data_IF_347919227728
#
_entry.id   IF_347919227728
#
_cell.length_a   1.000
_cell.length_b   1.000
_cell.length_c   1.000
_cell.angle_alpha   90.00
_cell.angle_beta   90.00
_cell.angle_gamma   90.00
#
_symmetry.space_group_name_H-M   'P 1'
#
loop_
_entity.id
_entity.type
_entity.pdbx_description
1 polymer ?
#
# COMPACT_ATOMS: atom_id res chain seq x y z
N UNK A 1 10.36 -29.81 30.53
CA UNK A 1 10.94 -29.79 29.48
C UNK A 1 11.47 -28.46 28.83
N UNK A 2 12.55 -27.84 29.08
CA UNK A 2 13.09 -26.47 29.05
C UNK A 2 14.09 -26.71 27.50
N UNK A 3 13.17 -26.08 26.32
CA UNK A 3 13.65 -25.81 25.17
C UNK A 3 14.27 -24.87 25.09
N UNK A 4 15.09 -24.62 25.91
CA UNK A 4 16.27 -23.13 25.32
C UNK A 4 17.14 -23.31 24.48
N UNK A 5 16.05 -22.97 23.33
CA UNK A 5 17.02 -22.72 21.80
C UNK A 5 17.73 -21.49 21.85
N UNK A 6 18.85 -21.72 22.16
CA UNK A 6 19.87 -20.84 21.85
C UNK A 6 19.59 -20.01 20.82
N UNK A 7 19.44 -18.86 20.57
CA UNK A 7 18.59 -17.95 19.43
C UNK A 7 20.01 -17.47 18.98
N UNK A 8 20.44 -17.88 18.24
CA UNK A 8 21.66 -17.57 17.15
C UNK A 8 21.36 -16.04 17.14
N UNK A 9 22.21 -15.26 17.43
CA UNK A 9 21.76 -14.03 17.22
C UNK A 9 22.46 -13.33 15.99
N UNK A 10 21.35 -12.91 15.28
CA UNK A 10 21.75 -13.04 13.62
C UNK A 10 22.38 -12.32 13.17
N UNK A 11 22.90 -12.97 12.15
CA UNK A 11 24.70 -12.14 11.56
C UNK A 11 24.18 -10.93 11.30
N UNK A 12 24.85 -10.11 11.70
CA UNK A 12 24.46 -8.52 11.51
C UNK A 12 25.05 -8.19 10.52
N UNK A 13 23.42 -7.72 9.64
CA UNK A 13 24.50 -7.31 8.01
C UNK A 13 25.28 -5.91 8.08
N UNK A 14 25.58 -6.34 7.32
CA UNK A 14 26.24 -4.56 7.15
C UNK A 14 26.12 -3.40 6.93
N UNK A 15 25.88 -2.16 7.88
CA UNK A 15 25.09 -1.24 7.76
C UNK A 15 25.49 -0.35 6.63
N UNK A 16 24.26 0.33 5.45
CA UNK A 16 24.78 1.30 4.63
C UNK A 16 24.15 2.42 4.68
N UNK A 17 24.77 3.53 4.55
CA UNK A 17 24.34 5.12 5.07
C UNK A 17 23.26 5.03 3.87
N UNK A 18 21.82 4.89 3.76
CA UNK A 18 20.98 5.71 3.05
C UNK A 18 20.97 6.85 2.50
N UNK A 19 20.74 6.96 1.18
CA UNK A 19 20.29 8.45 0.35
C UNK A 19 19.37 9.27 0.81
N UNK A 20 19.25 10.39 0.21
CA UNK A 20 17.98 11.37 0.58
C UNK A 20 16.67 11.02 1.00
N UNK A 21 16.45 11.49 1.84
CA UNK A 21 14.98 11.31 2.64
C UNK A 21 13.90 12.63 2.43
N UNK A 22 13.54 12.06 1.67
CA UNK A 22 12.62 12.64 0.65
C UNK A 22 10.96 12.45 0.98
N UNK A 23 10.23 13.57 1.42
CA UNK A 23 8.91 13.90 1.24
C UNK A 23 8.41 13.83 0.06
N UNK A 24 6.99 13.29 -0.34
CA UNK A 24 6.77 13.62 -1.73
C UNK A 24 5.37 14.20 -1.78
N UNK A 25 5.28 15.45 -2.88
CA UNK A 25 4.51 16.33 -2.19
C UNK A 25 3.07 15.69 -2.67
N UNK A 26 1.70 16.14 -2.69
CA UNK A 26 0.61 15.63 -2.38
C UNK A 26 0.10 16.41 -4.13
N UNK A 27 -0.27 15.44 -4.89
CA UNK A 27 -1.21 17.11 -6.11
C UNK A 27 -2.33 17.28 -5.93
N UNK A 28 -2.29 17.87 -6.93
CA UNK A 28 -4.10 18.86 -6.94
C UNK A 28 -4.67 17.38 -7.74
N UNK A 29 -5.55 16.80 -7.03
CA UNK A 29 -6.63 15.76 -7.86
C UNK A 29 -7.95 16.38 -8.68
N UNK A 30 -8.28 17.65 -8.43
CA UNK A 30 -9.60 18.45 -8.85
C UNK A 30 -9.30 18.86 -10.26
N UNK A 31 -8.28 17.69 -11.04
CA UNK A 31 -7.99 17.90 -12.64
C UNK A 31 -8.54 16.84 -13.41
N UNK A 32 -9.50 15.80 -12.95
CA UNK A 32 -10.00 14.53 -13.32
C UNK A 32 -11.51 14.40 -13.06
N UNK A 33 -12.12 14.99 -14.58
CA UNK A 33 -13.49 14.73 -14.51
C UNK A 33 -13.42 13.32 -14.68
N UNK A 34 -14.18 12.91 -13.81
CA UNK A 34 -14.97 11.17 -13.69
C UNK A 34 -15.47 11.23 -15.27
N UNK A 35 -15.34 9.78 -15.50
CA UNK A 35 -16.22 8.87 -16.39
C UNK A 35 -17.35 8.97 -16.02
N UNK A 36 -18.75 9.60 -16.78
CA UNK A 36 -20.18 8.91 -17.04
C UNK A 36 -20.66 7.95 -17.54
N UNK A 37 -21.26 6.90 -16.66
CA UNK A 37 -22.03 6.38 -17.33
C UNK A 37 -23.47 6.54 -18.17
N UNK A 38 -24.02 5.72 -18.62
CA UNK A 38 -24.92 6.50 -19.86
C UNK A 38 -26.12 5.33 -19.33
N UNK A 39 -25.60 3.70 -18.70
CA UNK A 39 -26.70 2.72 -18.65
C UNK A 39 -27.46 2.74 -17.43
N UNK A 40 -28.03 2.31 -16.15
CA UNK A 40 -28.60 1.71 -14.87
C UNK A 40 -27.44 1.32 -13.87
N UNK A 41 -26.46 0.65 -14.55
CA UNK A 41 -25.49 -0.28 -13.71
C UNK A 41 -23.82 0.74 -13.92
N UNK A 42 -22.93 0.90 -12.95
CA UNK A 42 -21.70 1.61 -13.34
C UNK A 42 -21.27 0.34 -13.38
N UNK A 43 -20.46 0.06 -14.53
CA UNK A 43 -19.89 -1.09 -14.53
C UNK A 43 -18.34 -1.07 -15.34
N UNK A 44 -17.70 -1.76 -13.83
CA UNK A 44 -15.92 -1.59 -14.07
C UNK A 44 -15.17 -2.17 -14.67
N UNK A 45 -14.88 -2.38 -15.94
CA UNK A 45 -13.96 -3.72 -16.57
C UNK A 45 -12.57 -3.69 -15.47
N UNK A 46 -12.60 -5.13 -15.11
CA UNK A 46 -11.57 -5.99 -14.74
C UNK A 46 -11.08 -6.68 -15.82
N UNK A 47 -10.18 -6.12 -16.53
CA UNK A 47 -9.16 -6.94 -17.76
C UNK A 47 -8.08 -8.16 -17.08
N UNK A 48 -8.36 -8.80 -17.92
CA UNK A 48 -6.95 -10.24 -17.49
C UNK A 48 -6.02 -9.77 -18.01
N UNK A 49 -5.03 -9.77 -17.66
CA UNK A 49 -3.71 -9.61 -18.01
C UNK A 49 -2.68 -10.48 -17.33
N UNK A 50 -1.42 -10.49 -17.75
CA UNK A 50 -0.28 -11.24 -16.90
C UNK A 50 0.56 -9.88 -16.10
N UNK A 51 -0.12 -8.67 -16.34
CA UNK A 51 -0.30 -7.61 -15.24
C UNK A 51 -0.93 -7.79 -14.34
N UNK A 52 -2.61 -7.63 -14.77
CA UNK A 52 -3.29 -8.10 -13.07
C UNK A 52 -2.92 -8.98 -12.58
N UNK A 53 -2.71 -10.06 -13.16
CA UNK A 53 -2.07 -11.40 -11.89
C UNK A 53 -0.82 -10.99 -11.22
N UNK A 54 -0.31 -9.85 -11.22
CA UNK A 54 0.29 -9.39 -10.06
C UNK A 54 -0.37 -8.80 -9.24
N UNK A 55 -0.41 -8.48 -7.53
CA UNK A 55 -1.54 -8.35 -6.84
C UNK A 55 -1.38 -6.87 -7.10
N UNK A 56 -0.42 -5.98 -6.70
CA UNK A 56 -0.39 -4.65 -7.15
C UNK A 56 -1.17 -4.26 -8.34
N UNK A 57 -1.65 -4.77 -9.28
CA UNK A 57 -1.90 -4.15 -10.26
C UNK A 57 -3.66 -4.36 -10.25
N UNK A 58 -3.99 -5.95 -9.75
CA UNK A 58 -5.49 -6.12 -9.35
C UNK A 58 -5.69 -4.74 -8.61
N UNK A 59 -4.99 -4.79 -7.68
CA UNK A 59 -5.58 -3.25 -6.65
C UNK A 59 -6.01 -2.28 -7.11
N UNK A 60 -4.80 -1.93 -8.21
CA UNK A 60 -4.85 -0.56 -8.78
C UNK A 60 -6.10 -0.10 -9.35
N UNK A 61 -6.32 -1.52 -10.52
CA UNK A 61 -7.84 -1.48 -10.85
C UNK A 61 -8.90 -1.98 -9.93
N UNK A 62 -9.33 -2.16 -8.95
CA UNK A 62 -9.95 -2.19 -7.77
C UNK A 62 -10.30 -0.37 -7.58
N UNK A 63 -9.22 0.01 -6.91
CA UNK A 63 -8.78 1.62 -6.55
C UNK A 63 -9.99 2.90 -7.74
N UNK A 64 -9.23 2.08 -8.97
CA UNK A 64 -9.63 3.45 -10.24
C UNK A 64 -11.22 2.68 -10.36
N UNK A 65 -11.90 1.46 -9.52
CA UNK A 65 -13.29 1.28 -10.17
C UNK A 65 -13.96 2.20 -9.05
N UNK A 66 -13.35 2.19 -7.68
CA UNK A 66 -14.34 2.95 -7.06
C UNK A 66 -14.78 4.44 -7.23
N UNK A 67 -13.65 5.14 -7.57
CA UNK A 67 -13.59 6.43 -8.10
C UNK A 67 -14.54 6.80 -9.22
N UNK A 68 -14.74 5.54 -10.33
CA UNK A 68 -16.06 5.77 -11.41
C UNK A 68 -17.13 5.29 -10.35
N UNK A 69 -17.22 4.29 -9.70
CA UNK A 69 -18.62 4.44 -8.99
C UNK A 69 -19.49 5.61 -8.05
N UNK A 70 -18.32 6.27 -7.56
CA UNK A 70 -18.89 7.60 -6.37
C UNK A 70 -19.21 9.05 -7.48
N UNK A 71 -18.58 8.52 -8.63
CA UNK A 71 -18.97 9.50 -9.80
C UNK A 71 -20.55 9.00 -10.29
N UNK A 72 -20.86 7.77 -10.08
CA UNK A 72 -22.19 7.53 -10.81
C UNK A 72 -22.93 6.89 -9.72
N UNK A 73 -22.89 7.50 -8.41
CA UNK A 73 -23.84 7.33 -7.16
C UNK A 73 -24.72 6.48 -7.45
N UNK A 74 -26.08 7.42 -8.34
CA UNK A 74 -26.73 6.79 -8.73
C UNK A 74 -27.27 5.34 -9.06
N UNK A 75 -26.15 5.09 -9.48
CA UNK A 75 -26.35 3.58 -10.51
C UNK A 75 -25.87 2.14 -9.56
N UNK A 76 -26.00 1.27 -9.84
CA UNK A 76 -25.75 0.11 -8.73
C UNK A 76 -24.42 -0.63 -9.57
N UNK A 77 -23.45 -0.70 -9.11
CA UNK A 77 -21.80 -0.55 -9.11
C UNK A 77 -22.04 -2.29 -9.27
N UNK A 78 -20.82 -2.21 -10.66
CA UNK A 78 -20.87 -3.71 -11.34
C UNK A 78 -19.16 -3.82 -10.81
N UNK A 79 -18.80 -4.74 -10.76
CA UNK A 79 -17.18 -4.87 -10.97
C UNK A 79 -17.20 -6.13 -12.12
N UNK A 80 -16.73 -6.23 -13.37
CA UNK A 80 -16.82 -7.46 -14.12
C UNK A 80 -15.30 -7.86 -14.48
N UNK A 81 -15.25 -9.24 -14.19
CA UNK A 81 -13.96 -9.79 -14.89
C UNK A 81 -14.16 -10.52 -15.61
N UNK A 82 -12.57 -11.08 -16.51
CA UNK A 82 -13.16 -12.03 -17.42
C UNK A 82 -13.72 -13.61 -16.84
N UNK A 83 -13.74 -14.73 -17.44
CA UNK A 83 -14.06 -16.19 -17.00
C UNK A 83 -12.94 -16.72 -16.45
N UNK A 84 -13.13 -17.52 -15.44
CA UNK A 84 -11.92 -18.33 -15.02
C UNK A 84 -10.74 -17.44 -13.97
N UNK A 85 -10.91 -16.08 -14.33
CA UNK A 85 -9.87 -15.30 -13.04
C UNK A 85 -10.16 -15.86 -11.90
N UNK A 86 -8.63 -15.68 -11.19
CA UNK A 86 -8.63 -15.97 -9.97
C UNK A 86 -9.21 -14.31 -9.04
N UNK A 87 -10.06 -14.60 -8.27
CA UNK A 87 -10.52 -13.59 -7.13
C UNK A 87 -12.19 -13.46 -7.96
N UNK A 88 -12.41 -13.90 -9.24
CA UNK A 88 -13.73 -13.95 -9.64
C UNK A 88 -14.38 -15.14 -9.81
N UNK A 89 -13.50 -16.18 -9.39
CA UNK A 89 -14.06 -17.56 -9.29
C UNK A 89 -13.10 -18.01 -8.53
N UNK A 90 -13.86 -18.76 -7.23
CA UNK A 90 -13.36 -19.42 -6.04
C UNK A 90 -12.35 -20.61 -6.35
N UNK A 91 -11.19 -19.57 -6.14
CA UNK A 91 -9.72 -20.61 -6.14
C UNK A 91 -8.44 -20.09 -5.66
N UNK A 92 -7.53 -20.39 -5.86
CA UNK A 92 -6.39 -20.71 -4.78
C UNK A 92 -5.24 -19.32 -5.22
N UNK A 93 -6.85 -18.10 -5.09
CA UNK A 93 -6.05 -16.53 -5.76
C UNK A 93 -5.06 -15.94 -4.14
N UNK A 94 -4.42 -15.36 -4.41
CA UNK A 94 -3.85 -14.67 -2.97
C UNK A 94 -5.12 -14.12 -2.07
N UNK A 95 -5.66 -14.65 -0.96
CA UNK A 95 -6.52 -14.71 -0.13
C UNK A 95 -7.41 -13.02 -0.22
N UNK A 96 -6.11 -12.13 -0.12
CA UNK A 96 -6.90 -10.43 0.07
C UNK A 96 -7.31 -10.52 -1.12
N UNK A 97 -7.30 -10.47 -2.38
CA UNK A 97 -8.18 -9.76 -3.36
C UNK A 97 -9.36 -10.05 -3.32
N UNK A 98 -9.69 -11.50 -3.21
CA UNK A 98 -10.61 -12.40 -2.95
C UNK A 98 -11.78 -11.63 -1.81
N UNK A 99 -11.46 -11.82 -0.63
CA UNK A 99 -11.55 -10.99 0.78
C UNK A 99 -12.05 -9.82 0.68
N UNK A 100 -11.19 -9.29 -0.23
CA UNK A 100 -11.25 -7.65 -0.73
C UNK A 100 -12.78 -7.43 -1.19
N UNK A 101 -13.15 -8.18 -2.61
CA UNK A 101 -14.26 -8.41 -3.35
C UNK A 101 -15.24 -8.58 -2.57
N UNK A 102 -15.00 -9.81 -1.79
CA UNK A 102 -16.57 -9.96 -0.69
C UNK A 102 -16.54 -8.97 0.20
N UNK A 103 -15.90 -8.06 0.56
CA UNK A 103 -16.09 -6.70 1.62
C UNK A 103 -16.38 -6.11 0.93
N UNK A 104 -16.52 -5.58 -0.34
CA UNK A 104 -17.22 -4.57 -1.21
C UNK A 104 -18.18 -5.08 -1.86
N UNK A 105 -18.66 -6.36 -1.42
CA UNK A 105 -19.95 -6.74 -1.92
C UNK A 105 -20.81 -6.73 -0.60
N UNK A 106 -20.12 -6.88 0.46
CA UNK A 106 -20.80 -6.67 1.39
C UNK A 106 -20.99 -5.30 2.44
N UNK A 107 -20.07 -4.84 2.22
CA UNK A 107 -20.34 -2.97 2.28
C UNK A 107 -20.63 -2.04 1.54
N UNK A 108 -20.69 -2.05 0.67
CA UNK A 108 -21.52 -1.37 -1.35
C UNK A 108 -22.18 -2.21 -1.70
N UNK A 109 -22.63 -3.34 -1.72
CA UNK A 109 -23.54 -3.99 -2.44
C UNK A 109 -22.99 -4.32 -3.61
N UNK A 110 -21.48 -3.89 -4.22
CA UNK A 110 -21.14 -4.23 -5.40
C UNK A 110 -21.89 -5.75 -5.93
N UNK A 111 -21.58 -5.76 -7.30
CA UNK A 111 -21.68 -7.26 -7.82
C UNK A 111 -20.76 -7.60 -8.65
N UNK A 112 -19.92 -8.34 -7.97
CA UNK A 112 -19.16 -8.79 -8.64
C UNK A 112 -19.18 -10.28 -9.70
N UNK A 113 -18.97 -10.53 -11.10
CA UNK A 113 -19.34 -11.10 -11.74
C UNK A 113 -18.37 -11.39 -13.15
N UNK A 114 -18.91 -12.19 -14.35
CA UNK A 114 -17.91 -12.50 -14.96
C UNK A 114 -18.49 -11.88 -16.81
N UNK A 115 -17.67 -11.43 -17.23
CA UNK A 115 -18.30 -11.32 -18.66
C UNK A 115 -18.98 -12.20 -19.73
N UNK A 116 -19.06 -13.44 -19.01
CA UNK A 116 -19.77 -14.40 -19.78
C UNK A 116 -20.89 -14.45 -18.91
N UNK A 117 -21.50 -13.91 -17.77
CA UNK A 117 -22.57 -13.22 -17.46
C UNK A 117 -23.48 -12.15 -17.71
N UNK A 118 -22.85 -11.46 -18.43
CA UNK A 118 -23.38 -9.91 -18.82
C UNK A 118 -24.05 -10.23 -20.16
N UNK A 119 -24.97 -9.79 -20.45
CA UNK A 119 -25.50 -9.18 -21.90
C UNK A 119 -24.25 -8.81 -22.82
N UNK A 120 -24.76 -8.54 -23.99
CA UNK A 120 -23.49 -7.61 -24.93
C UNK A 120 -23.35 -6.48 -24.98
N UNK A 121 -24.63 -5.83 -24.55
CA UNK A 121 -24.86 -4.42 -23.72
C UNK A 121 -24.30 -3.88 -22.89
N UNK A 122 -24.49 -4.80 -21.76
CA UNK A 122 -23.29 -4.48 -20.34
C UNK A 122 -22.16 -4.36 -20.81
N UNK A 123 -21.47 -5.38 -21.43
CA UNK A 123 -20.01 -5.75 -21.82
C UNK A 123 -19.29 -4.40 -22.49
N UNK A 124 -19.91 -4.26 -23.37
CA UNK A 124 -19.75 -2.85 -24.39
C UNK A 124 -19.75 -1.60 -23.80
N UNK A 125 -20.73 -1.63 -22.73
CA UNK A 125 -20.93 -0.43 -21.75
C UNK A 125 -19.73 -0.14 -20.52
N UNK A 126 -19.23 -1.11 -20.33
CA UNK A 126 -18.19 -1.80 -19.80
C UNK A 126 -16.80 -0.86 -19.61
N UNK A 127 -16.35 0.28 -18.33
CA UNK A 127 -15.43 0.86 -18.54
C UNK A 127 -13.94 0.59 -18.00
N UNK A 128 -12.70 0.55 -18.50
CA UNK A 128 -11.51 0.35 -17.99
C UNK A 128 -11.12 1.87 -17.32
N UNK A 129 -11.51 2.12 -16.31
CA UNK A 129 -11.13 3.16 -15.09
C UNK A 129 -9.87 3.50 -15.42
N UNK A 130 -8.85 3.07 -15.72
CA UNK A 130 -7.70 3.11 -16.01
C UNK A 130 -7.01 4.38 -17.37
N UNK A 131 -7.99 4.78 -17.88
CA UNK A 131 -7.94 5.69 -18.86
C UNK A 131 -8.09 7.14 -18.75
N UNK A 132 -7.39 7.92 -18.47
CA UNK A 132 -5.49 7.62 -18.98
C UNK A 132 -5.05 6.83 -18.09
N UNK A 133 -4.37 6.63 -18.90
CA UNK A 133 -2.87 5.56 -17.11
C UNK A 133 -2.56 6.16 -16.22
N UNK A 134 -3.19 6.19 -14.58
CA UNK A 134 -2.18 6.27 -13.96
C UNK A 134 -2.48 5.41 -12.75
N UNK A 135 -1.34 4.72 -12.31
CA UNK A 135 -1.20 4.30 -11.05
C UNK A 135 -1.86 4.64 -9.47
N UNK A 136 -2.91 3.49 -9.82
CA UNK A 136 -3.73 3.45 -8.32
C UNK A 136 -4.44 4.53 -8.61
N UNK A 137 -5.15 5.27 -9.26
CA UNK A 137 -5.79 6.52 -9.47
C UNK A 137 -7.18 6.02 -8.61
N UNK A 138 -7.36 6.69 -7.56
CA UNK A 138 -8.56 7.06 -6.27
C UNK A 138 -8.51 8.15 -6.19
N UNK A 139 -9.58 9.02 -6.06
CA UNK A 139 -9.37 10.30 -5.02
C UNK A 139 -9.58 10.42 -3.51
N UNK A 140 -8.82 11.38 -3.14
CA UNK A 140 -8.41 11.41 -1.89
C UNK A 140 -9.90 10.87 -0.98
N UNK A 141 -10.88 11.51 -0.91
CA UNK A 141 -11.93 11.92 -0.05
C UNK A 141 -12.90 10.41 -0.66
N UNK A 142 -12.93 9.62 -2.18
CA UNK A 142 -13.44 8.61 -1.95
C UNK A 142 -12.72 7.50 -1.37
N UNK A 143 -11.43 7.31 -1.31
CA UNK A 143 -10.29 6.33 -0.88
C UNK A 143 -10.81 6.50 0.86
N UNK A 144 -11.11 7.51 0.86
CA UNK A 144 -11.37 7.47 2.74
C UNK A 144 -12.98 6.82 2.95
N UNK A 145 -14.10 7.30 2.05
CA UNK A 145 -15.35 6.68 2.36
C UNK A 145 -14.78 5.15 2.28
N UNK A 146 -14.39 4.41 0.81
CA UNK A 146 -13.98 3.35 0.66
C UNK A 146 -13.70 2.70 1.76
N UNK A 147 -12.20 3.22 2.06
CA UNK A 147 -11.91 2.42 3.56
C UNK A 147 -11.89 2.53 4.77
N UNK A 148 -13.21 3.51 5.15
CA UNK A 148 -14.04 3.58 5.87
C UNK A 148 -15.53 2.46 6.29
N UNK A 149 -15.91 2.44 4.91
CA UNK A 149 -17.07 1.48 5.08
C UNK A 149 -16.70 -0.18 4.89
N UNK A 150 -15.16 -0.40 4.06
CA UNK A 150 -14.61 -1.70 4.29
C UNK A 150 -14.33 -1.93 5.96
N UNK A 151 -13.72 -1.52 6.75
CA UNK A 151 -13.24 -1.07 7.67
C UNK A 151 -14.60 -1.49 8.89
N UNK A 152 -15.73 -0.83 8.88
CA UNK A 152 -16.71 -1.34 9.22
C UNK A 152 -17.29 -1.96 9.23
N UNK A 153 -17.58 -2.88 8.03
CA UNK A 153 -17.92 -4.08 7.35
C UNK A 153 -17.47 -5.30 8.23
N UNK A 154 -16.19 -4.85 7.92
CA UNK A 154 -14.75 -5.79 8.77
C UNK A 154 -14.81 -5.85 10.30
N UNK A 155 -15.30 -4.65 11.02
CA UNK A 155 -15.50 -4.57 12.69
C UNK A 155 -14.29 -4.66 12.97
N UNK A 156 -13.03 -3.60 11.96
CA UNK A 156 -12.02 -3.20 12.47
C UNK A 156 -12.04 -1.50 12.72
N UNK A 157 -11.63 -1.33 14.12
CA UNK A 157 -11.23 0.08 14.21
C UNK A 157 -9.88 1.18 13.67
N UNK A 158 -10.12 2.24 13.28
CA UNK A 158 -9.01 3.10 12.94
C UNK A 158 -8.55 4.08 14.09
N UNK A 159 -7.29 3.71 14.24
CA UNK A 159 -6.77 4.51 15.33
C UNK A 159 -6.03 5.21 14.53
N UNK A 160 -5.63 6.60 15.08
CA UNK A 160 -4.63 7.66 14.31
C UNK A 160 -4.68 8.81 15.46
N UNK A 161 -3.44 9.47 15.41
CA UNK A 161 -3.89 10.73 16.41
C UNK A 161 -3.95 10.08 18.29
N UNK A 162 -3.91 9.05 18.36
CA UNK A 162 -4.64 8.88 19.91
C UNK A 162 -3.43 8.22 20.49
N UNK A 163 -2.95 8.33 22.27
CA UNK A 163 -2.23 7.86 22.72
C UNK A 163 -0.49 7.59 22.19
N UNK A 164 0.03 6.91 22.50
CA UNK A 164 1.56 6.49 21.77
C UNK A 164 1.74 6.57 20.73
N UNK A 165 2.76 6.65 19.82
CA UNK A 165 2.69 6.84 18.72
C UNK A 165 2.97 5.20 18.09
N UNK A 166 2.05 5.06 17.30
CA UNK A 166 2.21 3.42 16.87
C UNK A 166 3.14 3.55 15.44
N UNK A 167 4.37 2.79 15.61
CA UNK A 167 5.33 2.78 14.34
C UNK A 167 5.27 1.21 13.94
N UNK A 168 5.51 0.57 12.89
CA UNK A 168 5.72 -0.62 12.61
C UNK A 168 6.72 -1.07 11.38
N UNK A 169 7.35 -1.84 11.04
CA UNK A 169 8.01 -2.45 10.15
C UNK A 169 7.25 -3.73 9.87
N UNK A 170 7.02 -3.04 8.56
CA UNK A 170 6.30 -4.43 7.61
C UNK A 170 7.65 -5.04 6.69
N UNK A 171 7.64 -5.82 7.13
CA UNK A 171 9.20 -6.58 6.56
C UNK A 171 8.71 -7.82 5.74
N UNK A 172 9.52 -8.26 5.36
CA UNK A 172 8.84 -9.45 4.46
C UNK A 172 9.78 -11.03 4.73
N UNK A 173 9.41 -12.09 4.49
CA UNK A 173 10.36 -13.31 4.33
C UNK A 173 11.00 -13.39 3.22
N UNK A 174 12.17 -13.60 2.90
CA UNK A 174 13.35 -13.65 1.84
C UNK A 174 13.62 -12.50 1.28
N UNK A 175 12.82 -11.91 0.17
CA UNK A 175 14.16 -11.08 -0.90
C UNK A 175 13.07 -9.49 -0.39
N UNK A 176 13.69 -8.92 -0.30
CA UNK A 176 13.09 -7.28 0.10
C UNK A 176 13.21 -6.91 1.97
N UNK A 177 13.78 -8.17 2.16
CA UNK A 177 14.11 -7.85 3.70
C UNK A 177 14.76 -6.85 4.11
N UNK A 178 14.41 -5.95 5.49
CA UNK A 178 14.78 -5.41 6.34
C UNK A 178 15.57 -5.94 7.61
N UNK A 179 17.28 -6.57 7.09
CA UNK A 179 17.69 -7.72 7.15
C UNK A 179 17.81 -7.02 9.54
N UNK A 180 18.03 -5.76 9.37
CA UNK A 180 18.16 -5.23 10.70
C UNK A 180 17.26 -4.47 11.53
N UNK A 181 15.91 -5.09 11.13
CA UNK A 181 14.72 -4.03 11.45
C UNK A 181 14.75 -4.65 12.78
N UNK A 182 14.95 -5.58 13.87
CA UNK A 182 14.58 -5.99 15.07
C UNK A 182 15.93 -4.92 15.63
N UNK A 183 16.87 -4.49 15.04
CA UNK A 183 17.94 -3.17 15.72
C UNK A 183 17.15 -1.63 15.48
N UNK A 184 16.57 -1.76 14.42
CA UNK A 184 16.06 -0.51 14.42
C UNK A 184 14.62 -0.25 15.45
N UNK A 185 13.88 -1.10 15.37
CA UNK A 185 12.67 -1.61 16.54
C UNK A 185 13.47 -0.70 17.89
N UNK A 186 14.20 -1.30 18.53
CA UNK A 186 14.92 -1.10 19.69
C UNK A 186 15.76 -0.11 19.88
N UNK A 187 16.79 0.41 19.00
CA UNK A 187 16.95 2.05 19.04
C UNK A 187 15.70 2.96 18.94
N UNK A 188 14.91 2.83 18.32
CA UNK A 188 13.65 3.75 18.40
C UNK A 188 13.00 3.16 19.63
N UNK A 189 12.83 2.09 20.56
CA UNK A 189 11.87 2.32 21.71
C UNK A 189 13.12 2.85 22.86
N UNK A 190 14.30 2.70 22.51
CA UNK A 190 15.40 3.05 23.48
C UNK A 190 15.31 4.41 23.77
N UNK A 191 14.98 5.31 22.61
CA UNK A 191 15.34 6.52 22.10
C UNK A 191 13.71 7.06 22.78
N UNK A 192 12.68 6.67 22.34
CA UNK A 192 11.55 7.21 22.66
C UNK A 192 10.42 6.52 24.31
N UNK A 193 10.85 5.42 24.75
CA UNK A 193 10.58 5.05 25.79
C UNK A 193 9.10 4.66 25.21
N UNK A 194 7.83 5.21 26.65
CA UNK A 194 7.07 4.51 26.36
C UNK A 194 6.00 5.77 25.70
N UNK A 195 6.65 6.73 24.86
CA UNK A 195 5.93 8.04 23.51
C UNK A 195 5.42 7.14 22.36
N UNK A 196 6.01 6.04 22.30
CA UNK A 196 6.43 5.41 20.88
C UNK A 196 5.82 3.51 21.42
N UNK A 197 4.90 2.93 20.29
CA UNK A 197 4.34 0.95 19.99
C UNK A 197 5.37 1.17 18.95
N UNK A 198 6.13 -0.18 18.81
CA UNK A 198 6.68 -0.17 17.88
C UNK A 198 6.64 -1.69 17.55
N UNK A 199 6.02 -2.40 16.59
CA UNK A 199 6.18 -3.64 16.18
C UNK A 199 7.07 -3.95 14.67
N UNK A 200 7.58 -5.28 14.47
CA UNK A 200 7.86 -5.86 13.06
C UNK A 200 7.19 -6.67 13.00
N UNK A 201 6.65 -6.74 11.72
CA UNK A 201 5.48 -7.88 11.36
C UNK A 201 5.65 -8.16 9.79
N UNK A 202 4.90 -9.29 9.23
CA UNK A 202 5.19 -9.98 8.00
C UNK A 202 3.86 -10.27 7.88
N UNK A 203 3.36 -10.11 6.24
CA UNK A 203 1.78 -10.03 6.07
C UNK A 203 1.79 -11.89 5.59
N UNK A 204 2.78 -13.17 5.64
CA UNK A 204 2.98 -14.59 4.81
C UNK A 204 2.32 -15.21 5.36
N UNK A 205 0.95 -14.68 6.74
CA UNK A 205 0.41 -15.72 7.53
C UNK A 205 -0.81 -15.05 7.58
N UNK A 206 -1.29 -13.51 7.31
CA UNK A 206 -2.59 -13.09 7.69
C UNK A 206 -3.32 -13.11 7.03
N UNK A 207 -4.44 -12.86 7.11
CA UNK A 207 -5.71 -13.03 6.77
C UNK A 207 -5.74 -11.62 6.18
N UNK A 208 -7.03 -11.10 5.25
CA UNK A 208 -7.67 -9.80 4.99
C UNK A 208 -7.51 -8.86 6.04
N UNK A 209 -8.76 -9.29 6.66
CA UNK A 209 -8.78 -8.31 7.82
C UNK A 209 -7.61 -8.21 9.08
N UNK A 210 -6.66 -9.05 9.31
CA UNK A 210 -5.35 -8.95 9.95
C UNK A 210 -4.72 -7.84 9.11
N UNK A 211 -4.61 -8.24 8.30
CA UNK A 211 -3.70 -6.80 7.04
C UNK A 211 -4.16 -5.23 7.69
N UNK A 212 -5.75 -5.49 6.94
CA UNK A 212 -6.28 -4.09 7.12
C UNK A 212 -6.96 -3.72 8.34
N UNK A 213 -6.54 -4.01 9.44
CA UNK A 213 -6.32 -3.77 10.81
C UNK A 213 -5.07 -3.62 11.26
N UNK A 214 -3.90 -4.31 11.19
CA UNK A 214 -2.44 -3.13 11.00
C UNK A 214 -2.37 -2.37 10.81
N UNK A 215 -2.62 -2.06 9.54
CA UNK A 215 -2.55 -1.00 8.97
C UNK A 215 -3.81 0.75 9.54
N UNK A 216 -4.68 0.02 9.93
CA UNK A 216 -5.84 0.97 10.38
C UNK A 216 -5.12 1.45 11.63
N UNK A 217 -4.51 0.35 12.50
CA UNK A 217 -3.98 0.97 13.76
C UNK A 217 -2.62 1.80 13.42
N UNK A 218 -1.47 1.81 12.51
CA UNK A 218 -0.17 2.25 12.41
C UNK A 218 -0.42 3.59 12.05
N UNK A 219 0.35 4.59 12.68
CA UNK A 219 0.24 5.96 12.71
C UNK A 219 1.67 6.11 11.40
N UNK A 220 2.49 5.30 11.67
CA UNK A 220 3.97 5.31 11.03
C UNK A 220 4.54 3.85 10.70
N UNK A 221 4.71 3.81 8.78
CA UNK A 221 5.00 2.39 8.63
C UNK A 221 6.58 2.46 8.10
N UNK A 222 7.48 1.97 8.38
CA UNK A 222 8.87 1.58 7.55
C UNK A 222 8.96 0.10 6.80
N UNK A 223 9.01 0.26 5.29
CA UNK A 223 8.97 -0.82 4.86
C UNK A 223 10.14 -0.60 3.57
N UNK A 224 10.06 -2.05 2.62
CA UNK A 224 11.08 -2.54 1.68
C UNK A 224 10.25 -2.59 0.23
N UNK A 225 10.78 -1.39 -0.82
CA UNK A 225 9.55 -1.24 -1.39
C UNK A 225 8.84 -2.95 -2.18
N UNK A 226 7.58 -2.89 -2.44
CA UNK A 226 6.88 -3.78 -2.80
C UNK A 226 5.16 -3.87 -2.31
N UNK A 227 4.92 -5.24 -2.85
CA UNK A 227 3.65 -5.49 -2.81
C UNK A 227 2.64 -5.32 -1.65
N UNK A 228 3.36 -5.32 -0.37
CA UNK A 228 2.89 -5.11 0.71
C UNK A 228 2.30 -3.62 1.06
N UNK A 229 2.37 -2.51 0.52
CA UNK A 229 2.33 -1.19 0.57
C UNK A 229 0.77 -1.08 -0.14
N UNK A 230 0.16 -1.96 -0.68
CA UNK A 230 -1.45 -1.98 -1.34
C UNK A 230 -2.26 -1.74 -0.41
N UNK A 231 -1.98 -2.23 1.18
CA UNK A 231 -3.30 -1.83 2.15
C UNK A 231 -2.36 -0.32 2.91
N UNK A 232 -1.79 -0.07 1.93
CA UNK A 232 -1.79 1.92 2.66
C UNK A 232 -2.62 2.76 2.88
N UNK A 233 -3.98 2.47 1.94
CA UNK A 233 -5.40 3.24 2.22
C UNK A 233 -6.11 2.99 3.31
N UNK A 234 -5.67 2.00 4.23
CA UNK A 234 -6.45 2.07 5.38
C UNK A 234 -5.73 2.30 7.01
N UNK A 235 -4.44 2.95 6.49
CA UNK A 235 -3.61 3.88 7.84
C UNK A 235 -4.30 5.01 7.54
N UNK A 236 -4.54 5.14 9.32
CA UNK A 236 -5.15 6.92 9.49
C UNK A 236 -4.25 8.02 9.13
N UNK A 237 -5.77 8.82 8.80
CA UNK A 237 -4.98 10.35 8.70
C UNK A 237 -3.70 10.85 9.60
N UNK A 238 -3.26 11.68 8.75
CA UNK A 238 -1.84 11.69 8.80
C UNK A 238 -1.19 10.61 8.99
N UNK A 239 -1.62 9.27 8.96
CA UNK A 239 -0.22 8.53 8.76
C UNK A 239 0.92 8.60 7.96
N UNK A 240 2.12 8.04 8.06
CA UNK A 240 3.08 7.89 7.47
C UNK A 240 3.81 6.68 6.81
N UNK A 241 4.14 6.52 5.54
CA UNK A 241 4.96 5.51 4.94
C UNK A 241 6.30 5.92 4.62
N UNK A 242 7.29 4.79 4.91
CA UNK A 242 8.70 5.25 4.82
C UNK A 242 8.95 4.09 3.79
N UNK A 243 9.36 4.81 2.64
CA UNK A 243 9.74 3.10 1.59
C UNK A 243 11.56 2.98 1.39
N UNK A 244 11.48 1.92 1.51
CA UNK A 244 12.76 1.76 1.18
C UNK A 244 12.96 1.23 -0.29
N UNK A 245 14.46 1.81 -0.73
CA UNK A 245 14.26 1.25 -2.68
C UNK A 245 15.68 0.89 -2.56
N UNK A 246 15.30 -0.75 -3.48
CA UNK A 246 17.00 -1.54 -3.18
C UNK A 246 17.94 -0.32 -4.54
N UNK A 247 19.25 -0.51 -4.05
CA UNK A 247 20.14 0.25 -4.92
C UNK A 247 19.95 -0.85 -6.89
N UNK A 248 19.83 0.15 -7.27
CA UNK A 248 19.43 -0.02 -9.12
C UNK A 248 17.89 -0.60 -9.18
N UNK A 249 17.20 0.50 -8.31
CA UNK A 249 15.40 -0.34 -8.32
C UNK A 249 14.62 1.20 -7.88
N UNK A 250 15.05 2.33 -8.14
CA UNK A 250 13.96 3.57 -7.70
C UNK A 250 12.87 4.02 -8.59
N UNK A 251 11.60 3.63 -7.81
CA UNK A 251 10.31 3.87 -8.57
C UNK A 251 9.26 4.28 -7.73
N UNK A 252 9.94 6.06 -7.19
CA UNK A 252 8.84 6.26 -5.96
C UNK A 252 7.52 6.63 -6.28
N UNK A 253 7.13 7.13 -7.82
CA UNK A 253 6.35 7.57 -8.30
C UNK A 253 5.19 6.23 -7.86
N UNK A 254 4.96 4.75 -8.39
CA UNK A 254 4.18 3.79 -8.35
C UNK A 254 3.18 3.73 -6.75
N UNK A 255 4.07 3.83 -5.63
CA UNK A 255 3.22 3.89 -4.69
C UNK A 255 2.82 5.30 -4.15
N UNK A 256 3.48 5.99 -4.42
CA UNK A 256 3.69 7.30 -4.04
C UNK A 256 2.48 8.16 -4.60
N UNK A 257 1.82 7.49 -5.99
CA UNK A 257 0.78 7.73 -6.16
C UNK A 257 -0.56 7.43 -5.75
N UNK A 258 -0.57 5.87 -4.66
CA UNK A 258 -1.30 5.41 -4.49
C UNK A 258 -1.20 6.41 -2.87
N UNK A 259 -0.53 6.52 -2.49
CA UNK A 259 -0.09 7.27 -1.14
C UNK A 259 -0.73 8.81 -1.41
N UNK A 260 -0.51 9.32 -2.44
CA UNK A 260 -0.90 10.88 -3.05
C UNK A 260 -2.58 10.42 -3.36
N UNK A 261 -2.97 9.38 -3.48
CA UNK A 261 -4.53 9.14 -3.57
C UNK A 261 -4.90 8.61 -2.12
N UNK A 262 -4.39 8.46 -0.99
CA UNK A 262 -5.16 8.56 0.21
C UNK A 262 -4.32 9.95 1.05
N UNK A 263 -4.87 9.94 2.34
CA UNK A 263 -4.56 11.16 3.31
C UNK A 263 -2.83 10.43 3.80
N UNK A 264 -2.10 9.69 3.42
CA UNK A 264 -0.62 9.13 3.82
C UNK A 264 -0.04 9.95 3.41
N UNK A 265 0.92 10.80 4.22
CA UNK A 265 2.49 10.94 3.83
C UNK A 265 3.05 10.12 3.51
N UNK A 266 3.95 10.21 2.28
CA UNK A 266 5.19 9.26 1.55
C UNK A 266 6.58 9.67 1.68
N UNK A 267 7.43 8.55 2.43
CA UNK A 267 9.22 8.99 2.29
C UNK A 267 9.37 8.72 1.67
N UNK A 268 10.63 8.29 0.75
CA UNK A 268 11.39 7.77 0.08
C UNK A 268 12.56 7.68 0.18
N UNK A 269 13.24 6.54 0.27
CA UNK A 269 14.65 6.16 0.95
C UNK A 269 15.28 5.32 -0.19
N UNK A 270 16.37 5.91 -0.84
CA UNK A 270 17.25 5.08 -1.50
C UNK A 270 18.27 4.54 -0.63
N UNK A 271 18.34 3.24 -1.41
CA UNK A 271 19.41 2.08 -0.61
C UNK A 271 21.19 2.70 -0.34
N UNK A 272 21.34 3.39 -1.18
CA UNK A 272 22.48 4.09 -1.03
C UNK A 272 22.53 5.47 -1.16
N UNK A 273 24.08 6.24 -0.73
CA UNK A 273 24.36 7.95 -0.92
C UNK A 273 24.10 8.55 -2.36
N UNK A 274 23.90 7.64 -3.85
CA UNK A 274 23.40 8.30 -4.81
C UNK A 274 23.23 9.35 -5.03
N UNK A 275 23.54 10.51 -5.48
CA UNK A 275 22.64 11.96 -5.27
C UNK A 275 21.60 11.79 -6.79
N UNK A 276 21.97 10.91 -7.44
CA UNK A 276 20.67 10.41 -8.45
C UNK A 276 20.68 9.01 -8.77
N UNK A 277 19.38 8.65 -8.15
CA UNK A 277 19.11 7.06 -7.63
C UNK A 277 18.30 7.07 -9.12
N UNK A 278 17.85 7.58 -10.25
CA UNK A 278 16.82 7.26 -11.08
C UNK A 278 18.19 7.21 -12.32
N UNK A 279 19.04 8.17 -12.31
CA UNK A 279 19.95 7.24 -13.13
C UNK A 279 21.28 5.95 -12.71
N UNK A 280 21.06 5.56 -11.07
CA UNK A 280 21.07 4.11 -11.31
C UNK A 280 20.20 3.60 -11.91
N UNK A 281 18.83 3.85 -11.27
CA UNK A 281 18.05 2.69 -12.04
C UNK A 281 18.11 2.14 -13.14
N UNK A 282 18.39 3.83 -14.25
CA UNK A 282 18.08 2.92 -15.92
C UNK A 282 19.47 2.58 -16.02
N UNK A 283 20.96 2.58 -15.23
CA UNK A 283 22.30 2.10 -16.17
C UNK A 283 21.84 0.43 -15.53
N UNK A 284 21.20 0.17 -14.23
CA UNK A 284 21.69 -0.90 -13.46
C UNK A 284 20.67 -1.60 -13.83
N UNK A 285 19.27 -1.47 -14.71
CA UNK A 285 18.33 -1.84 -14.76
C UNK A 285 18.10 -2.40 -15.91
N UNK A 286 19.14 -2.22 -16.80
CA UNK A 286 18.73 -2.17 -18.32
C UNK A 286 18.11 -3.65 -19.00
N UNK A 287 18.07 -4.73 -18.37
CA UNK A 287 17.53 -5.68 -18.76
C UNK A 287 16.26 -6.07 -17.91
N UNK A 288 15.43 -7.00 -17.94
CA UNK A 288 14.18 -7.49 -17.38
C UNK A 288 14.89 -8.19 -16.14
N UNK A 289 16.39 -9.52 -15.94
CA UNK A 289 16.70 -10.21 -15.35
C UNK A 289 17.26 -9.21 -14.30
N UNK A 290 18.39 -8.46 -14.86
CA UNK A 290 18.87 -7.73 -13.82
C UNK A 290 17.60 -6.67 -13.24
N UNK A 291 16.82 -6.05 -13.31
CA UNK A 291 15.83 -5.47 -12.60
C UNK A 291 14.84 -6.02 -11.73
N UNK A 292 15.24 -7.63 -12.20
CA UNK A 292 14.20 -9.16 -11.40
C UNK A 292 15.40 -9.14 -9.85
N UNK A 293 16.89 -9.05 -10.48
CA UNK A 293 17.59 -9.29 -9.28
C UNK A 293 18.10 -8.48 -8.08
N UNK A 294 17.89 -6.64 -9.08
CA UNK A 294 18.18 -5.60 -8.41
C UNK A 294 17.01 -5.52 -7.18
N UNK A 295 15.52 -5.69 -7.33
CA UNK A 295 14.73 -5.49 -7.03
C UNK A 295 14.47 -6.68 -5.70
N UNK A 296 15.00 -7.58 -5.65
CA UNK A 296 15.24 -8.67 -4.89
C UNK A 296 16.12 -8.46 -3.71
N UNK A 297 16.76 -7.26 -4.01
CA UNK A 297 17.79 -7.27 -2.98
C UNK A 297 17.40 -6.85 -1.26
N UNK A 298 17.68 -7.34 0.13
CA UNK A 298 17.54 -7.00 1.19
C UNK A 298 18.73 -5.84 1.40
N UNK A 299 17.50 -4.82 2.46
CA UNK A 299 18.14 -4.07 3.18
C UNK A 299 18.62 -4.39 4.11
N UNK A 300 19.78 -3.02 4.28
CA UNK A 300 20.57 -2.85 5.90
C UNK A 300 20.75 -1.46 5.99
N UNK A 301 19.84 -0.65 5.97
CA UNK A 301 19.73 0.46 6.44
C UNK A 301 20.71 1.20 7.71
N UNK A 302 21.37 1.93 7.43
CA UNK A 302 22.46 2.40 8.59
C UNK A 302 20.68 3.01 10.21
N UNK A 303 21.47 2.56 11.17
CA UNK A 303 20.12 2.61 12.22
C UNK A 303 20.10 3.98 12.48
N UNK A 304 21.42 4.29 12.75
CA UNK A 304 21.29 5.65 13.34
C UNK A 304 20.41 6.62 12.41
N UNK A 305 20.91 6.36 10.80
CA UNK A 305 20.15 7.10 10.45
C UNK A 305 18.85 7.30 10.04
N UNK A 306 18.09 5.86 9.54
CA UNK A 306 16.87 5.81 9.62
C UNK A 306 15.93 6.37 11.20
N UNK A 307 16.47 6.00 12.55
CA UNK A 307 16.27 6.64 13.80
C UNK A 307 15.83 8.19 13.48
N UNK A 308 17.03 9.01 12.14
CA UNK A 308 16.90 10.45 12.29
C UNK A 308 15.67 10.64 11.59
N UNK A 309 15.45 9.92 10.56
CA UNK A 309 13.70 9.95 9.60
C UNK A 309 12.71 10.01 10.46
N UNK A 310 13.01 8.69 11.28
CA UNK A 310 11.69 8.77 12.60
C UNK A 310 11.57 10.34 12.91
N UNK A 311 12.46 10.67 13.27
CA UNK A 311 12.13 11.90 14.31
C UNK A 311 11.95 13.10 13.23
N UNK A 312 12.27 13.12 11.56
CA UNK A 312 11.28 14.01 11.09
C UNK A 312 9.84 13.47 10.65
N UNK A 313 9.65 12.32 10.43
CA UNK A 313 8.35 11.70 10.22
C UNK A 313 6.92 11.83 11.46
N UNK A 314 7.73 11.85 13.20
CA UNK A 314 7.33 12.09 13.93
C UNK A 314 6.66 13.39 13.94
N UNK A 315 7.76 14.06 14.02
CA UNK A 315 7.14 15.94 14.14
C UNK A 315 6.40 15.98 12.81
N UNK A 316 6.51 15.59 11.77
CA UNK A 316 5.43 15.83 10.37
C UNK A 316 4.05 15.26 11.23
N UNK A 317 3.78 14.28 11.80
CA UNK A 317 2.40 13.52 12.34
C UNK A 317 2.38 14.40 13.64
N UNK A 318 3.26 14.86 14.05
CA UNK A 318 1.88 15.30 15.51
C UNK A 318 1.93 16.66 14.72
N UNK A 319 2.10 17.42 13.84
CA UNK A 319 1.88 18.91 13.54
C UNK A 319 0.67 18.71 12.47
N UNK A 320 0.45 17.35 11.81
CA UNK A 320 -0.54 16.95 11.41
C UNK A 320 -1.38 16.71 12.57
N UNK A 321 -1.59 15.80 13.11
CA UNK A 321 -2.28 15.85 14.25
C UNK A 321 -3.05 16.97 15.51
N UNK A 322 -1.81 17.32 15.64
CA UNK A 322 -2.96 19.02 16.08
C UNK A 322 -3.60 19.83 15.41
N UNK A 323 -3.33 19.86 13.73
CA UNK A 323 -4.43 20.79 13.02
C UNK A 323 -5.43 19.80 12.62
N UNK A 324 -5.73 18.49 12.68
CA UNK A 324 -6.86 17.74 12.90
C UNK A 324 -7.80 17.78 14.05
N UNK A 325 -7.71 18.52 14.85
CA UNK A 325 -8.05 18.56 16.53
C UNK A 325 -8.55 19.70 16.16
N UNK A 326 -8.15 20.54 15.27
CA UNK A 326 -8.78 22.50 15.15
C UNK A 326 -10.16 22.14 14.49
N UNK A 327 -10.21 21.59 13.55
CA UNK A 327 -11.31 20.98 12.45
C UNK A 327 -12.55 20.54 12.93
#
# INVERSE_FOLDING_TARGET
MTLSGVLKEPAQCLEIEPGNFDRRAKSNQSAFPPKTSESERAICKFMNSSFTAHFPHAMEKIYSCWSFWEANSGKHPVIVGPPGYKGFVPSSTPQFVEEMLQAMHGAFNVTVTTTDQLNDTDVNSAVDPNYPRREFHIFRDDAWKWTEGILRHEKVERVGCKGPIRIGILNRSGSRSILNAEHIRDEVLRYWGSQVEMDVTTFDAKSFREQIAWFATHDIIFTGHGAQETGMPFMPKCGALIEIFPVGYYIPHYFGTLSDSCHVNHYTVYGNQSSDPHADTRTMSATYEQRGKLRATNFCPATGTILRYFLQVVSDWVSCCESENHD
#
